data_IF_599841799755
#
_entry.id   IF_599841799755
#
_cell.length_a   1.000
_cell.length_b   1.000
_cell.length_c   1.000
_cell.angle_alpha   90.00
_cell.angle_beta   90.00
_cell.angle_gamma   90.00
#
_symmetry.space_group_name_H-M   'P 1'
#
loop_
_entity.id
_entity.type
_entity.pdbx_description
1 polymer ?
#
# COMPACT_ATOMS: atom_id res chain seq x y z
N UNK A 1 -13.95 1.45 -3.32
CA UNK A 1 -13.85 1.45 -4.59
C UNK A 1 -12.16 1.96 -5.19
N UNK A 2 -11.48 1.86 -6.34
CA UNK A 2 -10.45 1.72 -6.64
C UNK A 2 -10.25 2.16 -8.00
N UNK A 3 -11.66 2.76 -8.22
CA UNK A 3 -11.80 3.22 -9.41
C UNK A 3 -10.69 4.96 -9.94
N UNK A 4 -9.91 4.65 -10.80
CA UNK A 4 -8.91 5.18 -11.59
C UNK A 4 -7.84 5.27 -10.75
N UNK A 5 -7.41 4.06 -10.51
CA UNK A 5 -6.02 4.04 -9.65
C UNK A 5 -5.65 2.72 -10.00
N UNK A 6 -6.34 1.46 -10.86
CA UNK A 6 -6.62 0.42 -11.25
C UNK A 6 -4.49 0.08 -11.79
N UNK A 7 -4.29 0.91 -12.64
CA UNK A 7 -2.80 0.86 -13.18
C UNK A 7 -1.64 0.76 -12.25
N UNK A 8 -2.23 1.75 -10.57
CA UNK A 8 -0.97 1.47 -9.93
C UNK A 8 -0.71 0.11 -9.38
N UNK A 9 -1.87 -0.42 -9.26
CA UNK A 9 -1.96 -1.77 -8.52
C UNK A 9 -1.86 -3.20 -9.08
N UNK A 10 -1.90 -3.34 -10.95
CA UNK A 10 -1.56 -3.97 -12.04
C UNK A 10 -0.15 -3.27 -12.13
N UNK A 11 0.15 -2.35 -12.44
CA UNK A 11 1.33 -2.46 -12.61
C UNK A 11 2.63 -2.40 -11.69
N UNK A 12 2.07 -2.39 -10.58
CA UNK A 12 3.41 -3.40 -8.94
C UNK A 12 3.11 -4.21 -8.58
N UNK A 13 1.94 -4.57 -8.64
CA UNK A 13 2.36 -6.21 -8.26
C UNK A 13 2.45 -7.20 -9.37
N UNK A 14 2.26 -6.79 -10.94
CA UNK A 14 2.69 -7.46 -11.88
C UNK A 14 4.09 -7.93 -11.95
N UNK A 15 4.60 -7.22 -11.01
CA UNK A 15 6.17 -7.31 -10.95
C UNK A 15 6.84 -8.15 -9.74
N UNK A 16 6.03 -8.53 -8.93
CA UNK A 16 6.29 -9.03 -7.71
C UNK A 16 6.44 -10.63 -8.12
N UNK A 17 7.60 -11.35 -6.90
CA UNK A 17 7.85 -12.55 -7.11
C UNK A 17 7.01 -13.50 -5.21
N UNK A 18 7.29 -14.34 -5.14
CA UNK A 18 7.40 -15.37 -4.64
C UNK A 18 7.82 -14.66 -2.57
N UNK A 19 8.91 -13.96 -2.33
CA UNK A 19 8.86 -13.12 -1.45
C UNK A 19 8.89 -12.14 -0.96
N UNK A 20 7.66 -11.08 -2.29
CA UNK A 20 7.51 -10.07 -1.76
C UNK A 20 6.32 -9.43 -1.54
N UNK A 21 6.14 -8.73 -0.46
CA UNK A 21 4.64 -8.87 -0.04
C UNK A 21 3.83 -7.34 0.11
N UNK A 22 3.01 -7.43 0.03
CA UNK A 22 1.59 -6.63 -0.48
C UNK A 22 1.25 -5.81 1.08
N UNK A 23 1.07 -4.48 1.20
CA UNK A 23 0.04 -3.87 2.29
C UNK A 23 -0.55 -2.97 1.89
N UNK A 24 -1.67 -2.76 1.90
CA UNK A 24 -2.50 -1.42 1.41
C UNK A 24 -3.23 -0.65 2.97
N UNK A 25 -3.71 0.72 2.14
CA UNK A 25 -4.94 1.47 3.26
C UNK A 25 -5.87 0.54 2.97
N UNK A 26 -7.58 1.35 3.18
CA UNK A 26 -8.87 0.47 2.89
C UNK A 26 -9.31 0.48 1.55
N UNK A 27 -8.33 1.01 0.80
CA UNK A 27 -9.17 1.51 -0.66
C UNK A 27 -8.65 0.24 -0.92
N UNK A 28 -8.13 -0.91 -0.97
CA UNK A 28 -7.53 -2.33 -1.03
C UNK A 28 -8.19 -3.17 -2.60
N UNK A 29 -9.08 -3.19 -2.73
CA UNK A 29 -9.57 -3.90 -3.93
C UNK A 29 -9.04 -4.28 -4.95
N UNK A 30 -8.39 -3.19 -5.54
CA UNK A 30 -7.21 -3.41 -6.72
C UNK A 30 -6.63 -4.29 -6.65
N UNK A 31 -5.94 -3.92 -5.39
CA UNK A 31 -4.48 -4.77 -5.07
C UNK A 31 -4.70 -6.22 -4.98
N UNK A 32 -6.10 -6.48 -4.07
CA UNK A 32 -6.59 -7.78 -3.96
C UNK A 32 -6.76 -9.24 -5.02
N UNK A 33 -7.10 -7.62 -5.95
CA UNK A 33 -7.49 -9.16 -7.13
C UNK A 33 -5.98 -8.94 -8.29
N UNK A 34 -5.20 -8.03 -8.50
CA UNK A 34 -4.07 -7.70 -8.57
C UNK A 34 -3.17 -9.14 -7.99
N UNK A 35 -3.57 -8.91 -6.94
CA UNK A 35 -2.69 -10.27 -5.93
C UNK A 35 -3.46 -11.90 -6.18
N UNK A 36 -4.38 -11.77 -6.97
CA UNK A 36 -4.58 -13.03 -7.31
C UNK A 36 -5.66 -13.35 -6.57
N UNK A 37 -6.27 -12.74 -5.73
CA UNK A 37 -7.72 -12.90 -5.09
C UNK A 37 -8.52 -13.40 -5.61
N UNK A 38 -9.45 -14.54 -5.28
CA UNK A 38 -10.86 -15.19 -6.45
C UNK A 38 -12.07 -13.91 -6.06
N UNK A 39 -12.62 -13.56 -6.88
CA UNK A 39 -13.80 -12.43 -7.25
C UNK A 39 -14.94 -12.63 -6.41
N UNK A 40 -15.34 -14.23 -6.42
CA UNK A 40 -16.52 -14.89 -5.52
C UNK A 40 -15.97 -14.45 -4.00
N UNK A 41 -14.72 -14.76 -3.83
CA UNK A 41 -14.40 -14.56 -2.35
C UNK A 41 -14.36 -13.24 -1.85
N UNK A 42 -13.60 -12.53 -2.75
CA UNK A 42 -14.11 -11.16 -1.94
C UNK A 42 -15.37 -10.29 -2.71
N UNK A 43 -16.26 -11.23 -3.16
CA UNK A 43 -18.07 -10.67 -3.20
C UNK A 43 -18.09 -11.18 -1.77
N UNK A 44 -18.41 -12.83 -1.46
CA UNK A 44 -18.50 -12.99 -0.16
C UNK A 44 -18.22 -12.01 0.56
N UNK A 45 -16.80 -11.48 0.84
CA UNK A 45 -16.62 -10.53 1.94
C UNK A 45 -17.56 -9.44 1.84
N UNK A 46 -18.18 -8.98 0.74
CA UNK A 46 -18.55 -8.02 0.88
C UNK A 46 -20.30 -8.26 1.15
N UNK A 47 -20.87 -9.67 1.18
CA UNK A 47 -21.65 -9.75 1.61
C UNK A 47 -22.04 -10.06 2.67
N UNK A 48 -20.91 -10.65 3.35
CA UNK A 48 -21.12 -10.52 4.50
C UNK A 48 -20.71 -12.10 5.16
N UNK A 49 -20.52 -13.12 4.23
CA UNK A 49 -20.31 -14.63 4.41
C UNK A 49 -19.55 -14.98 4.73
N UNK A 50 -19.70 -16.12 5.28
CA UNK A 50 -18.30 -16.82 6.09
C UNK A 50 -17.55 -17.53 5.07
N UNK A 51 -17.77 -17.62 3.93
CA UNK A 51 -16.69 -17.88 2.37
C UNK A 51 -15.99 -16.83 2.07
N UNK A 52 -15.90 -15.59 2.93
CA UNK A 52 -15.54 -14.40 2.23
C UNK A 52 -14.14 -14.85 3.30
N UNK A 53 -13.29 -13.86 2.72
CA UNK A 53 -11.60 -13.33 2.85
C UNK A 53 -10.68 -13.35 4.19
N UNK A 54 -12.30 -12.91 4.84
CA UNK A 54 -11.57 -12.17 6.29
C UNK A 54 -13.45 -12.93 7.16
N UNK A 55 -14.38 -13.52 6.32
CA UNK A 55 -15.23 -14.49 6.97
C UNK A 55 -16.38 -13.82 7.36
N UNK A 56 -16.46 -13.25 6.35
CA UNK A 56 -17.81 -11.67 6.30
C UNK A 56 -17.43 -10.51 7.35
N UNK A 57 -16.50 -10.53 8.23
CA UNK A 57 -16.39 -9.80 9.24
C UNK A 57 -15.47 -8.33 8.68
N UNK A 58 -14.55 -8.75 7.68
CA UNK A 58 -13.90 -7.54 6.96
C UNK A 58 -14.63 -6.81 6.32
N UNK A 59 -15.38 -6.78 5.39
CA UNK A 59 -16.21 -6.37 4.63
C UNK A 59 -15.23 -5.89 3.55
N UNK A 60 -15.83 -4.23 2.49
CA UNK A 60 -15.24 -3.46 1.80
C UNK A 60 -13.51 -3.13 2.11
N UNK A 61 -13.38 -3.20 3.28
CA UNK A 61 -11.96 -2.24 3.96
C UNK A 61 -10.97 -3.22 4.42
N UNK A 62 -11.07 -4.65 4.35
CA UNK A 62 -10.37 -5.73 4.98
C UNK A 62 -10.24 -6.76 4.55
N UNK A 63 -9.80 -6.96 3.00
CA UNK A 63 -9.33 -8.16 2.36
C UNK A 63 -8.13 -8.32 2.86
N UNK A 64 -8.34 -9.64 2.85
CA UNK A 64 -6.76 -10.46 3.38
C UNK A 64 -6.59 -11.84 2.59
N UNK A 65 -5.43 -11.89 1.95
CA UNK A 65 -4.45 -13.29 1.50
C UNK A 65 -3.51 -13.81 2.10
N UNK A 66 -3.08 -14.12 3.21
CA UNK A 66 -2.06 -14.03 3.60
C UNK A 66 -1.12 -15.73 2.23
N UNK A 67 -1.26 -16.60 2.55
CA UNK A 67 -1.10 -17.21 1.15
C UNK A 67 -0.93 -16.98 -0.14
N UNK A 68 -1.39 -15.03 -0.17
CA UNK A 68 -0.87 -14.46 -1.56
C UNK A 68 0.15 -13.62 -1.12
N UNK A 69 0.47 -13.50 0.05
CA UNK A 69 1.25 -12.48 0.49
C UNK A 69 0.91 -10.82 0.44
N UNK A 70 -0.42 -11.07 0.26
CA UNK A 70 -1.44 -9.99 0.48
C UNK A 70 -2.08 -9.56 2.14
N UNK A 71 -1.50 -8.49 2.44
CA UNK A 71 -1.59 -8.57 4.36
C UNK A 71 -2.67 -7.17 4.33
N UNK A 72 -3.85 -7.34 3.35
CA UNK A 72 -4.85 -6.49 3.25
C UNK A 72 -4.77 -5.14 3.93
N UNK A 73 -6.39 -4.24 3.28
CA UNK A 73 -6.55 -3.02 3.72
C UNK A 73 -7.01 -2.66 4.94
N UNK A 74 -6.22 -1.49 5.42
CA UNK A 74 -6.08 -1.36 6.87
C UNK A 74 -7.03 0.41 6.78
N UNK A 75 -8.27 0.23 7.99
CA UNK A 75 -8.81 1.01 8.30
C UNK A 75 -8.31 2.48 8.75
N UNK A 76 -7.23 2.10 9.44
CA UNK A 76 -6.54 3.21 10.27
C UNK A 76 -5.51 4.06 9.46
N UNK A 77 -5.86 5.14 9.20
CA UNK A 77 -5.32 6.04 7.74
C UNK A 77 -3.90 6.22 8.55
N UNK A 78 -2.65 5.60 7.58
CA UNK A 78 -1.45 5.29 8.16
C UNK A 78 -0.86 4.29 8.65
N UNK A 79 -1.98 3.46 9.44
CA UNK A 79 -1.99 2.22 10.21
C UNK A 79 -0.86 1.30 9.61
N UNK A 80 -0.79 1.00 8.13
CA UNK A 80 -0.47 0.14 7.25
C UNK A 80 1.19 0.17 7.05
N UNK A 81 1.89 1.13 7.56
CA UNK A 81 3.28 2.00 7.39
C UNK A 81 4.25 1.33 8.01
N UNK A 82 3.87 1.26 9.37
CA UNK A 82 4.84 0.68 10.78
C UNK A 82 4.29 -1.27 10.00
N UNK A 83 3.26 -1.64 9.71
CA UNK A 83 3.24 -2.75 9.96
C UNK A 83 4.18 -3.52 8.06
N UNK A 84 4.17 -2.70 7.24
CA UNK A 84 4.62 -2.59 6.24
C UNK A 84 6.47 -2.42 6.21
N UNK A 85 6.52 -2.07 7.11
CA UNK A 85 8.08 -2.13 7.76
C UNK A 85 8.65 -3.09 8.60
N UNK A 86 7.58 -3.64 9.34
CA UNK A 86 7.39 -5.04 10.06
C UNK A 86 7.85 -6.20 8.93
N UNK A 87 7.01 -6.50 8.09
CA UNK A 87 7.25 -6.85 6.62
C UNK A 87 8.48 -7.04 6.24
N UNK A 88 9.17 -5.88 5.59
CA UNK A 88 10.13 -5.47 5.33
C UNK A 88 11.31 -6.53 6.39
N UNK A 89 11.35 -5.35 7.69
CA UNK A 89 12.17 -6.40 8.82
C UNK A 89 12.42 -7.93 8.58
N UNK A 90 11.21 -8.68 8.20
CA UNK A 90 10.87 -9.92 8.64
C UNK A 90 11.70 -10.72 7.13
N UNK A 91 11.45 -9.93 5.67
CA UNK A 91 12.23 -10.56 4.82
C UNK A 91 13.45 -10.59 5.22
N UNK A 92 13.92 -8.83 5.32
CA UNK A 92 15.72 -8.86 5.88
C UNK A 92 16.32 -9.94 6.67
N UNK A 93 15.15 -10.15 7.93
CA UNK A 93 15.80 -11.17 9.30
C UNK A 93 15.73 -12.53 8.64
N UNK A 94 15.11 -12.88 7.75
CA UNK A 94 15.11 -13.99 6.99
C UNK A 94 16.02 -14.43 6.32
N UNK A 95 16.82 -13.40 5.42
CA UNK A 95 17.63 -13.31 4.47
C UNK A 95 16.89 -13.77 2.98
N UNK A 96 15.44 -13.14 3.05
CA UNK A 96 14.51 -13.36 2.15
C UNK A 96 15.13 -12.24 0.87
N UNK A 97 15.11 -12.65 -0.60
CA UNK A 97 15.41 -11.57 -1.46
C UNK A 97 14.20 -10.85 -1.62
N UNK A 98 12.88 -10.75 -1.00
CA UNK A 98 11.63 -9.48 -1.59
C UNK A 98 11.92 -8.40 -0.70
N UNK A 99 10.87 -7.52 -1.03
CA UNK A 99 10.51 -6.94 -1.02
C UNK A 99 8.98 -5.91 -0.41
N UNK A 100 8.71 -5.66 0.99
CA UNK A 100 7.38 -4.59 1.14
C UNK A 100 6.96 -3.80 0.27
N UNK A 101 6.13 -4.16 -0.44
CA UNK A 101 5.41 -2.84 -0.96
C UNK A 101 4.30 -2.03 0.09
N UNK A 102 4.01 -0.85 0.56
CA UNK A 102 3.50 -0.47 1.09
C UNK A 102 3.00 0.73 0.35
N UNK A 103 1.44 0.26 0.25
CA UNK A 103 0.43 1.45 -0.49
C UNK A 103 -0.43 2.57 0.52
N UNK A 104 -0.25 3.98 0.69
CA UNK A 104 -1.01 4.83 1.25
C UNK A 104 -1.22 5.73 0.48
N UNK A 105 -1.97 6.56 0.78
CA UNK A 105 -2.98 7.73 0.06
C UNK A 105 -1.87 9.04 0.37
N UNK A 106 -2.89 9.87 0.06
CA UNK A 106 -1.61 11.36 0.14
C UNK A 106 -1.63 12.23 1.21
N UNK A 107 -3.27 12.07 1.98
CA UNK A 107 -3.59 12.20 3.14
C UNK A 107 -2.29 11.46 4.54
N UNK A 108 -2.18 10.51 3.91
CA UNK A 108 -1.56 9.66 5.06
C UNK A 108 -0.49 9.58 5.14
N UNK A 109 0.57 10.51 4.21
CA UNK A 109 1.48 11.08 4.13
C UNK A 109 1.61 11.91 5.74
N UNK A 110 0.60 12.75 5.95
CA UNK A 110 0.75 13.41 7.07
C UNK A 110 0.86 13.08 8.69
N UNK A 111 0.69 11.51 8.52
CA UNK A 111 0.80 10.89 9.90
C UNK A 111 1.95 10.73 10.62
N UNK A 112 2.50 11.14 11.58
CA UNK A 112 3.71 10.98 12.10
C UNK A 112 4.64 9.91 11.94
N UNK A 113 3.87 8.63 12.20
CA UNK A 113 4.37 7.26 12.30
C UNK A 113 4.95 7.10 10.88
N UNK A 114 4.59 7.98 9.50
CA UNK A 114 5.12 7.72 8.09
C UNK A 114 6.58 8.19 8.27
N UNK A 115 6.50 8.78 9.13
CA UNK A 115 8.12 9.64 8.99
C UNK A 115 9.24 9.19 10.04
N UNK A 116 8.59 8.20 11.17
CA UNK A 116 9.41 7.31 12.06
C UNK A 116 9.47 6.37 10.75
N UNK A 117 8.56 5.62 10.05
CA UNK A 117 8.80 4.35 9.68
C UNK A 117 10.13 4.43 8.39
N UNK A 118 9.76 5.99 7.49
CA UNK A 118 10.75 6.59 6.75
C UNK A 118 12.30 6.18 7.53
N UNK A 119 12.46 7.18 9.16
CA UNK A 119 13.56 6.92 9.58
C UNK A 119 14.13 5.41 9.76
N UNK A 120 13.37 4.69 10.52
CA UNK A 120 13.79 2.95 10.78
C UNK A 120 14.11 2.28 9.33
N UNK A 121 13.56 2.50 8.42
CA UNK A 121 13.53 1.95 7.00
C UNK A 121 14.95 2.27 6.46
N UNK A 122 15.30 3.11 6.53
CA UNK A 122 16.62 4.05 6.16
C UNK A 122 18.17 3.56 7.15
N UNK A 123 17.49 3.67 8.35
CA UNK A 123 18.49 3.22 9.69
C UNK A 123 18.98 1.68 9.50
N UNK A 124 18.16 0.93 9.53
CA UNK A 124 18.06 -0.35 9.28
C UNK A 124 18.09 -1.10 7.80
N UNK A 125 17.87 -0.22 6.62
CA UNK A 125 18.54 -0.55 5.22
C UNK A 125 17.34 -1.80 5.01
N UNK A 126 15.85 -1.24 4.96
CA UNK A 126 15.05 -2.19 5.14
C UNK A 126 14.45 -2.36 3.50
N UNK A 127 14.02 -3.44 2.88
CA UNK A 127 12.98 -3.49 1.44
C UNK A 127 12.00 -2.98 1.59
N UNK A 128 12.00 -1.90 1.89
CA UNK A 128 10.30 -1.36 2.26
C UNK A 128 10.10 -0.27 0.69
N UNK A 129 9.16 -0.56 0.05
CA UNK A 129 8.58 1.00 -0.75
C UNK A 129 7.56 1.37 -0.81
N UNK A 130 7.41 2.20 -0.38
CA UNK A 130 6.42 3.15 0.06
C UNK A 130 5.61 3.70 -0.91
N UNK A 131 4.34 2.98 -1.18
CA UNK A 131 4.10 3.75 -2.62
C UNK A 131 2.69 4.96 -2.57
N UNK A 132 2.53 5.82 -2.80
CA UNK A 132 1.73 7.15 -2.25
C UNK A 132 0.83 7.09 -3.76
N UNK A 133 -0.30 6.70 -3.50
CA UNK A 133 -1.61 6.76 -4.12
C UNK A 133 -2.50 8.62 -3.95
N UNK A 134 -1.28 9.21 -4.83
CA UNK A 134 -1.66 10.51 -4.98
C UNK A 134 -3.28 10.95 -5.22
N UNK A 135 -4.00 10.99 -5.69
CA UNK A 135 -5.53 11.21 -5.71
C UNK A 135 -6.32 12.95 -5.79
N UNK A 136 -4.80 13.23 -5.02
CA UNK A 136 -4.95 14.83 -4.29
C UNK A 136 -6.31 15.23 -3.57
N UNK A 137 -6.71 14.25 -2.93
CA UNK A 137 -7.73 14.36 -1.94
C UNK A 137 -8.04 13.37 -0.80
N UNK A 138 -8.18 14.06 0.47
CA UNK A 138 -8.24 12.88 1.41
C UNK A 138 -9.61 13.68 2.21
N UNK A 139 -10.55 12.57 2.14
CA UNK A 139 -12.25 12.82 2.01
C UNK A 139 -12.49 14.31 1.04
N UNK A 140 -12.78 14.86 1.67
CA UNK A 140 -13.33 16.42 1.59
C UNK A 140 -12.09 17.00 1.00
N UNK A 141 -10.61 17.12 1.65
CA UNK A 141 -9.66 17.78 1.88
C UNK A 141 -8.70 17.72 0.83
N UNK A 142 -8.10 18.53 0.30
CA UNK A 142 -7.45 19.03 -1.05
C UNK A 142 -5.67 18.59 -0.43
N UNK A 143 -5.34 17.76 -1.28
CA UNK A 143 -4.06 18.08 -1.10
C UNK A 143 -3.59 19.54 -0.61
N UNK A 144 -3.39 20.42 -1.52
CA UNK A 144 -2.85 22.21 -0.78
C UNK A 144 -3.86 22.27 0.17
N UNK A 145 -4.53 21.69 1.07
CA UNK A 145 -4.84 22.37 2.36
C UNK A 145 -4.06 21.80 3.27
N UNK A 146 -3.71 20.45 3.28
CA UNK A 146 -3.46 19.70 4.06
C UNK A 146 -1.71 19.32 3.92
N UNK A 147 -0.97 19.63 3.02
CA UNK A 147 0.04 19.46 2.63
C UNK A 147 1.40 20.96 2.12
N UNK A 148 1.89 21.02 2.74
CA UNK A 148 3.32 22.33 2.44
C UNK A 148 4.00 21.50 1.30
N UNK A 149 3.95 20.69 0.55
CA UNK A 149 5.03 20.33 -0.49
C UNK A 149 3.74 19.87 -1.78
N UNK A 150 3.79 21.01 -2.30
CA UNK A 150 2.34 20.87 -3.73
C UNK A 150 2.87 19.90 -4.76
N UNK A 151 4.14 19.69 -4.89
CA UNK A 151 4.74 19.24 -6.29
C UNK A 151 4.62 17.59 -6.25
N UNK A 152 5.62 17.73 -5.20
CA UNK A 152 5.64 15.40 -5.50
C UNK A 152 5.58 15.27 -3.44
N UNK A 153 4.94 14.78 -2.81
CA UNK A 153 5.02 13.98 -1.55
C UNK A 153 5.89 12.86 -1.26
N UNK A 154 6.54 12.54 -2.40
CA UNK A 154 7.81 11.83 -2.44
C UNK A 154 9.13 12.54 -1.74
N UNK A 155 9.06 13.85 -2.11
CA UNK A 155 10.38 14.27 -2.00
C UNK A 155 10.63 14.32 0.14
N UNK A 156 9.65 13.88 0.47
CA UNK A 156 10.16 13.97 2.04
C UNK A 156 10.61 12.67 2.42
N UNK A 157 10.78 11.64 1.28
CA UNK A 157 11.77 10.72 1.34
C UNK A 157 13.33 11.37 1.92
N UNK A 158 13.64 12.32 1.40
CA UNK A 158 14.82 13.00 1.17
C UNK A 158 15.37 13.08 2.47
N UNK A 159 14.36 13.50 3.21
CA UNK A 159 15.14 14.37 4.57
C UNK A 159 15.35 12.98 5.06
N UNK A 160 15.51 11.61 5.03
CA UNK A 160 15.73 10.53 5.32
C UNK A 160 16.49 9.49 4.40
N UNK A 161 17.32 10.50 3.68
CA UNK A 161 18.30 9.92 2.35
C UNK A 161 17.50 8.33 1.69
N UNK A 162 16.29 8.53 1.37
CA UNK A 162 15.68 7.38 0.74
C UNK A 162 15.34 7.93 -0.67
N UNK A 163 16.13 7.66 -1.65
CA UNK A 163 15.39 7.59 -3.34
C UNK A 163 13.90 7.61 -3.58
N UNK A 164 13.50 8.36 -4.19
CA UNK A 164 12.26 9.00 -4.54
C UNK A 164 12.21 9.03 -6.58
N UNK A 165 10.94 8.42 -6.69
CA UNK A 165 10.06 8.76 -7.73
C UNK A 165 8.99 8.91 -8.23
N UNK A 166 8.92 9.73 -9.63
CA UNK A 166 7.14 9.68 -9.83
C UNK A 166 6.66 9.04 -10.98
N UNK A 167 5.74 8.65 -11.07
CA UNK A 167 5.12 7.95 -12.25
C UNK A 167 3.60 8.73 -12.09
N UNK A 168 3.18 8.77 -13.46
CA UNK A 168 1.99 9.05 -14.29
C UNK A 168 1.13 7.63 -14.05
N UNK A 169 0.45 8.29 -12.61
CA UNK A 169 -0.33 6.56 -11.86
C UNK A 169 -2.11 6.03 -13.54
N UNK A 170 -2.32 7.07 -14.20
CA UNK A 170 -2.62 6.34 -15.22
C UNK A 170 -2.40 5.24 -16.14
N UNK A 171 -1.30 5.60 -16.03
CA UNK A 171 -0.64 4.41 -17.04
C UNK A 171 0.37 3.33 -16.59
N UNK A 172 -0.13 2.32 -16.71
CA UNK A 172 0.27 0.67 -16.22
C UNK A 172 1.97 0.71 -16.85
N UNK A 173 2.49 1.16 -18.13
CA UNK A 173 3.89 0.88 -18.35
C UNK A 173 4.64 2.15 -17.64
N UNK A 174 4.17 3.09 -17.75
CA UNK A 174 4.94 4.13 -17.05
C UNK A 174 4.96 3.57 -15.15
N UNK A 175 3.69 3.02 -14.80
CA UNK A 175 4.08 2.18 -13.03
C UNK A 175 4.82 1.22 -13.15
N UNK A 176 4.54 0.40 -13.98
CA UNK A 176 5.89 -1.07 -13.98
C UNK A 176 7.54 -0.79 -14.30
#
# INVERSE_FOLDING_TARGET
LYIGQESIAVGTVSLLGDDDHVITAYRGHGHALASGMGMDECMAELYGKATGCSKGKGGSMHFFAPDKNYWGGHGIVGGQTPLGLGLAYGIKYKGLKGASLCFLGDGAVNQGCFYECLNMASLLDLPVIYIIENNKYSMGTSQDRSSVVDKCLAQRAVAFGIEWAQAAGEDVYRVR
#
